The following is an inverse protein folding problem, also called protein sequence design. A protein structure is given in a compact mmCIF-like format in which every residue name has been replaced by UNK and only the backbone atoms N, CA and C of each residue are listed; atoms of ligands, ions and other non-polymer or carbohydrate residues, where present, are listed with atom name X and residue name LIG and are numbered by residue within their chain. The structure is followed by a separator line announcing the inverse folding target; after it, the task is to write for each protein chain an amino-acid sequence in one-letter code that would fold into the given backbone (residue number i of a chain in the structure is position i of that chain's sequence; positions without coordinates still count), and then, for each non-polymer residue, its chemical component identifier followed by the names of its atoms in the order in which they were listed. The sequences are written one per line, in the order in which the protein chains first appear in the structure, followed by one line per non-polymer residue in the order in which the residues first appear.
data_IF_148103032690
#
_entry.id   IF_148103032690
#
_cell.length_a   1.000
_cell.length_b   1.000
_cell.length_c   1.000
_cell.angle_alpha   90.00
_cell.angle_beta   90.00
_cell.angle_gamma   90.00
#
_symmetry.space_group_name_H-M   'P 1'
#
loop_
_entity.id
_entity.type
_entity.pdbx_description
1 polymer ?
#
# COMPACT_ATOMS: atom_id res chain seq x y z
N UNK A 1 11.17 18.52 41.99
CA UNK A 1 11.48 17.26 41.13
C UNK A 1 10.58 17.78 39.96
N UNK A 2 11.22 18.14 38.97
CA UNK A 2 10.47 18.55 37.97
C UNK A 2 10.64 17.45 36.72
N UNK A 3 9.48 17.00 36.30
CA UNK A 3 9.45 16.05 35.52
C UNK A 3 9.94 16.29 34.00
N UNK A 4 11.00 16.72 33.22
CA UNK A 4 11.27 16.79 32.09
C UNK A 4 10.49 16.21 31.24
N UNK A 5 9.60 16.66 30.54
CA UNK A 5 8.41 16.40 29.49
C UNK A 5 9.69 15.87 28.28
N UNK A 6 9.48 14.50 27.87
CA UNK A 6 10.29 14.01 26.24
C UNK A 6 9.72 15.43 25.40
N UNK A 7 10.89 16.06 25.00
CA UNK A 7 10.41 17.46 24.56
C UNK A 7 10.57 16.41 23.50
N UNK A 8 9.32 16.50 22.63
CA UNK A 8 8.83 15.99 20.96
C UNK A 8 9.59 16.84 20.61
N UNK A 9 10.65 16.06 19.67
CA UNK A 9 11.53 17.10 18.45
C UNK A 9 10.69 17.41 17.47
N UNK A 10 11.20 18.84 16.90
CA UNK A 10 10.37 19.25 15.87
C UNK A 10 10.67 18.42 14.50
N UNK A 11 11.29 17.87 14.17
CA UNK A 11 11.94 17.08 13.38
C UNK A 11 10.70 16.13 13.12
N UNK A 12 10.05 15.20 13.74
CA UNK A 12 8.88 14.19 14.29
C UNK A 12 7.51 15.13 13.72
N UNK A 13 7.65 16.19 14.49
CA UNK A 13 6.27 16.26 13.95
C UNK A 13 6.15 16.98 12.40
N UNK A 14 7.40 17.31 11.81
CA UNK A 14 7.27 17.90 10.59
C UNK A 14 6.90 16.66 9.48
N UNK A 15 7.75 15.08 10.30
CA UNK A 15 7.78 14.19 9.47
C UNK A 15 5.95 13.92 9.24
N UNK A 16 5.27 13.66 10.69
CA UNK A 16 4.22 13.43 10.72
C UNK A 16 3.08 14.26 9.75
N UNK A 17 3.27 15.28 10.16
CA UNK A 17 2.86 16.39 8.78
C UNK A 17 2.57 15.88 7.25
N UNK A 18 3.77 15.71 6.86
CA UNK A 18 4.09 15.35 6.03
C UNK A 18 3.53 13.69 5.65
N UNK A 19 3.57 12.83 6.57
CA UNK A 19 3.44 11.43 6.45
C UNK A 19 1.53 11.59 6.19
N UNK A 20 1.30 12.16 7.25
CA UNK A 20 -0.44 12.32 6.83
C UNK A 20 -0.64 13.47 5.57
N UNK A 21 -0.07 14.05 5.18
CA UNK A 21 -0.45 14.35 4.06
C UNK A 21 -0.75 13.70 3.08
N UNK A 22 0.57 13.00 2.74
CA UNK A 22 1.04 11.42 1.93
C UNK A 22 -0.08 10.71 1.82
N UNK A 23 -1.24 10.11 3.03
CA UNK A 23 -2.10 9.65 3.02
C UNK A 23 -3.57 10.13 2.53
N UNK A 24 -3.53 11.35 3.23
CA UNK A 24 -5.08 12.26 2.43
C UNK A 24 -4.90 12.36 0.85
N UNK A 25 -3.85 12.52 0.84
CA UNK A 25 -3.26 12.17 -0.68
C UNK A 25 -3.75 11.05 -1.36
N UNK A 26 -3.51 9.85 -0.56
CA UNK A 26 -3.30 8.57 -1.50
C UNK A 26 -4.71 8.21 -0.93
N UNK A 27 -5.56 9.01 -0.33
CA UNK A 27 -6.75 8.58 0.11
C UNK A 27 -7.88 9.04 -1.07
N UNK A 28 -7.24 10.82 -0.96
CA UNK A 28 -8.23 11.51 -1.98
C UNK A 28 -8.14 11.58 -3.56
N UNK A 29 -6.74 10.58 -4.28
CA UNK A 29 -6.65 10.79 -5.57
C UNK A 29 -7.43 10.03 -6.51
N UNK A 30 -8.69 9.44 -6.20
CA UNK A 30 -9.74 9.17 -6.92
C UNK A 30 -10.59 10.10 -7.63
N UNK A 31 -10.51 11.25 -6.77
CA UNK A 31 -11.31 12.50 -7.52
C UNK A 31 -11.06 12.97 -8.66
N UNK A 32 -9.73 12.93 -9.06
CA UNK A 32 -9.34 12.74 -10.81
C UNK A 32 -8.62 11.88 -11.05
N UNK A 33 -8.68 11.84 -12.57
CA UNK A 33 -8.15 10.75 -13.03
C UNK A 33 -6.81 11.13 -13.50
N UNK A 34 -6.15 11.97 -13.27
CA UNK A 34 -4.63 12.29 -13.59
C UNK A 34 -3.99 11.84 -12.37
N UNK A 35 -4.75 12.36 -11.09
CA UNK A 35 -3.94 11.94 -10.01
C UNK A 35 -4.52 10.52 -9.66
N UNK A 36 -5.53 9.83 -10.01
CA UNK A 36 -5.49 8.80 -9.84
C UNK A 36 -4.45 8.06 -10.77
N UNK A 37 -4.30 8.15 -11.85
CA UNK A 37 -3.13 7.18 -12.74
C UNK A 37 -1.93 7.54 -11.99
N UNK A 38 -1.48 9.00 -11.30
CA UNK A 38 -0.47 8.73 -11.00
C UNK A 38 -0.12 8.27 -9.33
N UNK A 39 -1.06 8.21 -8.48
CA UNK A 39 -1.14 7.05 -7.55
C UNK A 39 -1.21 5.94 -7.17
N UNK A 40 -1.82 5.19 -8.92
CA UNK A 40 -1.69 3.90 -8.72
C UNK A 40 -0.51 3.51 -9.44
N UNK A 41 0.18 4.17 -10.01
CA UNK A 41 1.49 3.82 -10.89
C UNK A 41 2.28 3.94 -10.10
N UNK A 42 3.07 5.00 -9.35
CA UNK A 42 3.62 5.95 -8.93
C UNK A 42 3.66 5.89 -7.19
N UNK A 43 3.00 6.75 -6.64
CA UNK A 43 2.45 6.73 -5.30
C UNK A 43 2.66 5.36 -4.41
N UNK A 44 0.93 4.44 -4.93
CA UNK A 44 0.50 3.64 -4.13
C UNK A 44 2.56 2.53 -4.44
N UNK A 45 3.34 1.80 -5.09
CA UNK A 45 4.31 1.55 -5.49
C UNK A 45 5.15 2.24 -4.21
N UNK A 46 5.87 2.86 -5.18
CA UNK A 46 6.68 3.67 -4.45
C UNK A 46 6.37 3.89 -2.51
N UNK A 47 5.53 4.17 -2.06
CA UNK A 47 5.27 4.26 -0.18
C UNK A 47 5.22 2.79 0.09
N UNK A 48 4.72 1.79 -1.17
CA UNK A 48 4.93 0.59 -0.84
C UNK A 48 6.01 -0.20 -0.04
N UNK A 49 7.28 0.47 -1.59
CA UNK A 49 8.82 -0.33 -1.16
C UNK A 49 9.54 0.74 -0.11
N UNK A 50 8.68 1.75 0.06
CA UNK A 50 9.18 2.56 1.40
C UNK A 50 8.51 2.43 2.34
N UNK A 51 7.92 1.51 2.86
CA UNK A 51 7.14 0.50 3.86
C UNK A 51 7.57 -0.19 4.39
N UNK A 52 8.34 -0.99 3.41
CA UNK A 52 8.47 -2.74 3.46
C UNK A 52 9.81 -2.57 3.94
N UNK A 53 10.79 -1.74 2.87
CA UNK A 53 12.57 -1.56 3.65
C UNK A 53 12.63 -1.51 5.27
N UNK A 54 11.93 -0.33 6.19
CA UNK A 54 12.62 -0.20 7.39
C UNK A 54 11.77 -2.04 8.21
N UNK A 55 11.04 -2.61 7.85
CA UNK A 55 10.60 -4.09 8.48
C UNK A 55 11.57 -5.33 7.91
N UNK A 56 12.17 -5.40 6.80
CA UNK A 56 12.72 -6.08 6.51
C UNK A 56 14.13 -5.87 6.95
N UNK A 57 14.93 -5.09 7.03
CA UNK A 57 16.21 -4.43 7.67
C UNK A 57 15.72 -4.94 8.86
N UNK A 58 15.03 -3.99 9.83
CA UNK A 58 14.70 -4.08 11.02
C UNK A 58 14.55 -6.48 11.58
N UNK A 59 13.58 -6.50 11.14
CA UNK A 59 13.85 -8.34 10.80
C UNK A 59 15.15 -8.98 10.44
N UNK A 60 15.45 -8.99 9.47
CA UNK A 60 16.38 -9.13 9.16
C UNK A 60 17.96 -8.77 10.20
N UNK A 61 18.26 -7.76 11.15
CA UNK A 61 18.52 -7.49 12.53
C UNK A 61 18.55 -7.93 13.27
N UNK A 62 17.02 -8.19 13.93
CA UNK A 62 16.39 -9.14 14.76
C UNK A 62 17.30 -10.40 14.64
N UNK A 63 16.77 -10.95 13.81
CA UNK A 63 17.87 -12.63 13.60
C UNK A 63 19.00 -12.68 13.61
N UNK A 64 19.33 -11.38 13.25
CA UNK A 64 21.32 -11.38 13.63
C UNK A 64 21.52 -11.38 14.87
N UNK A 65 21.11 -10.48 15.36
CA UNK A 65 21.50 -10.00 17.00
C UNK A 65 20.72 -11.18 17.93
N UNK A 66 19.66 -11.38 17.57
CA UNK A 66 19.07 -12.48 18.82
C UNK A 66 19.64 -13.66 18.01
N UNK A 67 20.88 -14.05 18.71
CA UNK A 67 21.82 -15.10 18.30
C UNK A 67 21.30 -16.55 18.31
N UNK A 68 21.80 -17.69 17.46
CA UNK A 68 21.34 -18.83 17.03
C UNK A 68 21.19 -19.75 18.09
N UNK A 69 20.51 -19.32 19.49
CA UNK A 69 20.73 -20.41 20.57
C UNK A 69 19.15 -20.63 21.24
N UNK A 70 18.40 -19.39 21.11
CA UNK A 70 16.90 -19.85 21.29
C UNK A 70 15.99 -20.40 20.13
N UNK A 71 16.42 -20.20 19.01
CA UNK A 71 15.19 -20.59 17.73
C UNK A 71 15.61 -22.29 17.58
N UNK A 72 15.19 -23.03 18.69
CA UNK A 72 15.08 -24.60 18.38
C UNK A 72 13.72 -24.85 18.48
N UNK A 73 13.22 -25.18 17.58
CA UNK A 73 11.57 -26.08 17.84
C UNK A 73 10.45 -24.87 17.30
N UNK A 74 9.76 -24.74 16.65
CA UNK A 74 8.62 -25.03 15.49
C UNK A 74 8.99 -25.18 14.13
N UNK A 75 9.89 -25.94 13.22
CA UNK A 75 9.83 -26.16 11.70
C UNK A 75 10.78 -27.57 11.75
N UNK A 76 10.06 -28.18 12.04
CA UNK A 76 10.24 -29.35 11.28
C UNK A 76 9.03 -30.12 10.58
N UNK A 77 8.89 -30.99 9.29
CA UNK A 77 7.94 -31.06 8.42
C UNK A 77 6.80 -30.00 8.05
N UNK A 78 7.12 -29.86 6.73
CA UNK A 78 6.11 -29.89 6.21
C UNK A 78 6.17 -29.20 4.71
N UNK A 79 6.26 -29.81 3.39
CA UNK A 79 6.16 -29.52 2.08
C UNK A 79 7.10 -28.34 1.70
N UNK A 80 7.89 -28.65 0.82
CA UNK A 80 9.15 -27.92 0.10
C UNK A 80 7.98 -27.22 -1.11
N UNK A 81 8.17 -27.01 -2.01
CA UNK A 81 7.98 -26.14 -3.25
C UNK A 81 6.86 -24.55 -3.03
N UNK A 82 5.79 -24.59 -1.99
CA UNK A 82 4.87 -23.75 -1.82
C UNK A 82 5.13 -22.69 -0.69
N UNK A 83 6.39 -22.59 -0.51
CA UNK A 83 6.75 -21.79 0.47
C UNK A 83 6.67 -19.86 0.29
N UNK A 84 6.71 -19.43 -1.54
CA UNK A 84 6.03 -17.72 -1.03
C UNK A 84 4.64 -17.53 -1.11
N UNK A 85 3.76 -18.27 -1.42
CA UNK A 85 2.42 -18.26 -1.47
C UNK A 85 1.57 -18.20 -0.62
N UNK A 86 2.02 -19.35 0.75
CA UNK A 86 1.25 -19.52 1.83
C UNK A 86 2.24 -18.91 2.94
N UNK A 87 3.03 -17.95 2.64
CA UNK A 87 3.95 -17.18 3.95
C UNK A 87 2.72 -15.91 3.59
N UNK A 88 1.96 -15.37 2.38
CA UNK A 88 1.36 -14.56 2.56
C UNK A 88 0.17 -14.54 2.80
N UNK A 89 -0.39 -15.29 2.92
CA UNK A 89 -1.31 -16.12 3.92
C UNK A 89 -1.11 -15.83 5.05
N UNK A 90 -0.13 -16.40 5.83
CA UNK A 90 0.39 -16.20 7.33
C UNK A 90 0.62 -14.60 7.90
N UNK A 91 1.10 -14.16 6.69
CA UNK A 91 1.34 -12.79 6.86
C UNK A 91 -0.01 -11.51 6.66
N UNK A 92 -0.86 -12.24 5.60
CA UNK A 92 -2.26 -11.73 5.65
C UNK A 92 -3.14 -12.07 7.40
N UNK A 93 -2.75 -13.12 7.58
CA UNK A 93 -3.63 -13.60 8.92
C UNK A 93 -3.23 -13.27 10.10
N UNK A 94 -1.93 -12.39 10.38
CA UNK A 94 -1.73 -11.73 11.28
C UNK A 94 -2.13 -10.18 11.54
N UNK A 95 -2.78 -9.62 11.61
CA UNK A 95 -3.40 -8.88 12.27
C UNK A 95 -3.28 -7.77 11.57
N UNK A 96 -2.47 -7.44 11.07
CA UNK A 96 -2.32 -5.90 10.06
C UNK A 96 -3.32 -5.44 8.79
N UNK A 97 -4.28 -6.43 8.46
CA UNK A 97 -5.01 -5.72 7.51
C UNK A 97 -6.40 -5.84 7.99
N UNK A 98 -6.75 -5.92 9.23
CA UNK A 98 -7.95 -6.15 10.41
C UNK A 98 -8.91 -4.45 10.55
N UNK A 99 -7.69 -3.83 10.24
CA UNK A 99 -8.27 -2.43 10.51
C UNK A 99 -7.93 -1.27 8.94
N UNK A 100 -8.97 -0.94 8.29
CA UNK A 100 -9.32 -0.37 6.96
C UNK A 100 -8.37 1.00 7.67
N UNK A 101 -7.78 1.38 8.44
CA UNK A 101 -7.00 2.40 8.99
C UNK A 101 -5.49 2.35 9.08
N UNK A 102 -5.17 1.15 8.89
CA UNK A 102 -3.89 0.52 9.32
C UNK A 102 -3.11 1.37 7.36
N UNK A 103 -1.60 1.22 8.04
CA UNK A 103 -1.08 1.74 6.47
C UNK A 103 -1.19 0.41 5.64
N UNK A 104 -0.80 -0.25 5.37
CA UNK A 104 -1.63 -0.87 4.46
C UNK A 104 -2.82 -1.48 3.72
N UNK A 105 -4.04 -1.38 4.69
CA UNK A 105 -5.39 -1.00 4.58
C UNK A 105 -5.91 0.09 3.95
N UNK A 106 -5.26 1.77 4.18
CA UNK A 106 -4.96 2.65 3.33
C UNK A 106 -4.57 2.52 1.92
N UNK A 107 -3.26 1.69 1.85
CA UNK A 107 -2.69 1.76 0.67
C UNK A 107 -3.47 0.51 -0.16
N UNK A 108 -4.33 -0.37 0.43
CA UNK A 108 -4.96 -1.03 -0.49
C UNK A 108 -6.32 -0.46 -0.80
N UNK A 109 -6.78 0.56 -0.24
CA UNK A 109 -7.90 1.28 -0.41
C UNK A 109 -7.86 2.53 -1.28
N UNK A 110 -7.42 3.12 -1.31
CA UNK A 110 -6.35 4.38 -2.33
C UNK A 110 -6.01 3.26 -3.47
N UNK A 111 -5.30 2.33 -3.69
CA UNK A 111 -5.21 1.16 -4.95
C UNK A 111 -6.60 0.95 -5.68
N UNK A 112 -7.56 0.77 -4.57
CA UNK A 112 -8.59 -0.39 -5.31
C UNK A 112 -10.41 1.20 -5.73
N UNK A 113 -9.71 1.99 -5.01
CA UNK A 113 -10.44 3.71 -5.67
C UNK A 113 -10.19 4.21 -6.85
N UNK A 114 -8.14 4.53 -6.79
CA UNK A 114 -8.18 4.77 -8.02
C UNK A 114 -8.02 3.69 -9.24
N UNK A 115 -7.94 2.42 -9.04
CA UNK A 115 -8.11 1.50 -10.49
C UNK A 115 -9.72 1.66 -10.82
N UNK A 116 -10.55 1.48 -9.68
CA UNK A 116 -12.38 2.04 -10.43
C UNK A 116 -12.25 3.08 -11.20
N UNK A 117 -11.73 4.13 -10.59
CA UNK A 117 -12.15 5.31 -11.36
C UNK A 117 -11.33 5.56 -12.63
N UNK A 118 -9.78 5.20 -13.19
CA UNK A 118 -9.76 4.72 -14.41
C UNK A 118 -10.35 3.48 -14.92
N UNK A 119 -10.60 2.78 -14.02
CA UNK A 119 -11.65 1.15 -15.08
C UNK A 119 -12.85 2.34 -15.52
N UNK A 120 -13.46 3.36 -14.80
CA UNK A 120 -14.90 3.75 -15.00
C UNK A 120 -15.20 4.70 -16.32
N UNK A 121 -13.57 5.47 -16.14
CA UNK A 121 -13.42 6.31 -17.14
C UNK A 121 -13.08 5.88 -19.04
N UNK A 122 -12.10 4.73 -18.87
CA UNK A 122 -11.82 3.46 -19.76
C UNK A 122 -13.24 3.14 -20.91
N UNK A 123 -14.25 3.29 -19.90
CA UNK A 123 -15.53 1.94 -20.04
C UNK A 123 -16.44 3.46 -20.67
N UNK A 124 -16.19 4.43 -20.26
CA UNK A 124 -16.55 6.14 -20.75
C UNK A 124 -16.49 6.19 -22.30
N UNK A 125 -15.06 5.96 -22.35
CA UNK A 125 -14.10 6.42 -23.99
C UNK A 125 -14.60 5.83 -24.66
N UNK A 126 -14.68 4.03 -24.40
CA UNK A 126 -15.24 3.41 -25.14
C UNK A 126 -16.42 3.66 -26.05
N UNK A 127 -17.62 3.83 -24.81
CA UNK A 127 -19.00 4.90 -25.35
C UNK A 127 -18.90 5.67 -26.21
N UNK A 128 -18.03 6.27 -25.94
CA UNK A 128 -17.94 7.70 -26.47
C UNK A 128 -17.17 7.22 -28.15
N UNK A 129 -16.34 6.56 -28.45
CA UNK A 129 -15.66 6.18 -29.85
C UNK A 129 -16.41 5.19 -30.18
N UNK A 130 -17.85 4.23 -30.03
CA UNK A 130 -18.61 3.59 -30.71
C UNK A 130 -19.64 4.38 -31.07
N UNK A 131 -19.74 5.44 -30.39
CA UNK A 131 -21.28 6.27 -30.59
C UNK A 131 -20.57 7.29 -31.64
N UNK A 132 -19.80 7.94 -31.57
CA UNK A 132 -18.67 8.84 -33.21
C UNK A 132 -18.78 7.80 -33.97
N UNK A 133 -18.38 6.54 -34.25
CA UNK A 133 -17.87 5.89 -35.21
C UNK A 133 -19.91 4.98 -35.68
N UNK A 134 -20.91 4.89 -34.67
CA UNK A 134 -22.11 5.22 -35.37
C UNK A 134 -22.73 6.14 -36.36
N UNK A 135 -22.76 7.24 -35.39
CA UNK A 135 -23.04 8.55 -36.23
C UNK A 135 -22.13 8.83 -37.61
N UNK A 136 -20.84 8.69 -38.02
CA UNK A 136 -20.03 8.57 -39.46
C UNK A 136 -20.54 7.79 -39.90
N UNK A 137 -21.28 6.36 -39.88
CA UNK A 137 -21.96 5.76 -40.91
C UNK A 137 -23.45 5.69 -40.97
N UNK A 138 -24.12 6.96 -40.59
CA UNK A 138 -25.60 7.15 -40.98
C UNK A 138 -25.49 8.15 -41.77
N UNK A 139 -24.23 9.04 -42.07
CA UNK A 139 -23.62 9.92 -42.46
C UNK A 139 -23.20 9.42 -44.01
N UNK A 140 -23.09 8.65 -44.48
CA UNK A 140 -22.85 8.45 -45.47
C UNK A 140 -23.93 7.44 -45.86
#
# INVERSE_FOLDING_TARGET
MEIEAPGISPLFVVLCVIHTILWVFVLLAFLRNDLAKLNLFYVVPGIYVLHLLPFHIIMYLKKRSIGAKDYKEVTASESKVIGPILDFKGILERNCFRSPLTAQGMLIFGALSSSYRVYHDLIRDQKKKKKKSRKRRLQK
#
